data_IF_726787452149
#
_entry.id   IF_726787452149
#
_cell.length_a   1.000
_cell.length_b   1.000
_cell.length_c   1.000
_cell.angle_alpha   90.00
_cell.angle_beta   90.00
_cell.angle_gamma   90.00
#
_symmetry.space_group_name_H-M   'P 1'
#
loop_
_entity.id
_entity.type
_entity.pdbx_description
1 polymer ?
#
# COMPACT_ATOMS: atom_id res chain seq x y z
N UNK A 1 -9.63 -49.04 56.75
CA UNK A 1 -9.43 -49.35 55.43
C UNK A 1 -10.62 -48.62 54.92
N UNK A 2 -10.55 -47.23 54.70
CA UNK A 2 -11.10 -46.27 54.32
C UNK A 2 -11.34 -46.00 53.04
N UNK A 3 -12.23 -45.89 52.14
CA UNK A 3 -12.38 -45.69 50.91
C UNK A 3 -12.68 -44.52 50.03
N UNK A 4 -11.87 -43.97 49.69
CA UNK A 4 -11.85 -42.68 48.96
C UNK A 4 -13.13 -42.43 48.07
N UNK A 5 -13.47 -41.50 48.31
CA UNK A 5 -14.36 -39.89 47.48
C UNK A 5 -14.93 -40.66 46.32
N UNK A 6 -16.11 -40.61 46.15
CA UNK A 6 -17.14 -40.19 45.39
C UNK A 6 -17.73 -38.97 45.19
N UNK A 7 -17.36 -38.19 44.52
CA UNK A 7 -18.42 -37.36 43.64
C UNK A 7 -17.82 -36.56 42.63
N UNK A 8 -18.43 -35.95 41.33
CA UNK A 8 -18.69 -35.28 40.61
C UNK A 8 -17.60 -34.33 39.46
N UNK A 9 -18.01 -34.90 38.64
CA UNK A 9 -18.14 -34.56 37.50
C UNK A 9 -18.00 -32.80 37.18
N UNK A 10 -16.95 -32.25 36.59
CA UNK A 10 -17.03 -30.83 36.68
C UNK A 10 -17.10 -30.36 34.93
N UNK A 11 -17.54 -30.19 34.60
CA UNK A 11 -17.70 -29.77 32.65
C UNK A 11 -16.68 -28.59 32.60
N UNK A 12 -15.94 -28.57 31.46
CA UNK A 12 -15.26 -27.26 31.07
C UNK A 12 -16.12 -26.60 30.52
N UNK A 13 -16.79 -25.92 30.82
CA UNK A 13 -18.05 -24.09 30.50
C UNK A 13 -16.93 -23.41 29.99
N UNK A 14 -17.14 -23.50 28.59
CA UNK A 14 -16.10 -22.21 27.94
C UNK A 14 -17.38 -20.98 28.31
N UNK A 15 -17.33 -19.62 28.84
CA UNK A 15 -18.26 -18.38 28.90
C UNK A 15 -18.51 -18.30 27.65
N UNK A 16 -19.97 -17.87 27.64
CA UNK A 16 -20.42 -17.59 26.56
C UNK A 16 -20.36 -15.73 26.29
N UNK A 17 -20.22 -14.94 24.96
CA UNK A 17 -20.08 -13.72 25.23
C UNK A 17 -21.12 -12.48 25.87
N UNK A 18 -21.89 -13.47 26.65
CA UNK A 18 -22.85 -12.15 27.25
C UNK A 18 -22.12 -12.40 28.94
N UNK A 19 -21.10 -13.14 29.52
CA UNK A 19 -20.41 -13.00 30.73
C UNK A 19 -19.05 -12.25 30.33
N UNK A 20 -18.56 -11.90 29.60
CA UNK A 20 -17.93 -10.86 29.70
C UNK A 20 -17.96 -9.36 29.31
N UNK A 21 -19.17 -9.44 29.86
CA UNK A 21 -19.90 -8.04 29.41
C UNK A 21 -20.34 -7.73 31.31
N UNK A 22 -20.03 -8.40 31.96
CA UNK A 22 -19.98 -7.91 33.53
C UNK A 22 -18.90 -7.55 34.30
N UNK A 23 -18.18 -7.54 33.41
CA UNK A 23 -16.72 -7.41 33.90
C UNK A 23 -16.24 -5.84 33.30
N UNK A 24 -17.12 -5.09 33.46
CA UNK A 24 -16.89 -3.50 33.84
C UNK A 24 -16.22 -2.66 34.89
N UNK A 25 -15.12 -2.46 34.09
CA UNK A 25 -14.12 -1.69 35.36
C UNK A 25 -14.59 -0.32 35.74
N UNK A 26 -14.55 0.45 36.78
CA UNK A 26 -14.76 1.17 37.15
C UNK A 26 -13.72 2.18 35.98
N UNK A 27 -14.22 3.63 34.96
CA UNK A 27 -13.86 4.60 34.26
C UNK A 27 -12.18 5.10 35.53
N UNK A 28 -11.37 5.41 34.67
CA UNK A 28 -10.62 6.33 34.90
C UNK A 28 -10.72 7.48 34.25
N UNK A 29 -10.93 8.65 36.14
CA UNK A 29 -10.49 9.72 36.05
C UNK A 29 -9.87 10.80 34.80
N UNK A 30 -10.38 11.37 34.40
CA UNK A 30 -9.96 12.61 33.12
C UNK A 30 -8.92 13.11 34.13
N UNK A 31 -7.58 12.83 33.94
CA UNK A 31 -6.67 14.02 34.24
C UNK A 31 -6.02 14.77 33.08
N UNK A 32 -5.96 15.65 32.54
CA UNK A 32 -5.21 16.68 31.65
C UNK A 32 -3.97 16.18 31.24
N UNK A 33 -3.91 15.36 29.96
CA UNK A 33 -2.78 15.38 29.50
C UNK A 33 -1.95 16.16 28.84
N UNK A 34 -0.57 16.17 29.86
CA UNK A 34 0.83 17.37 29.57
C UNK A 34 0.58 17.05 28.05
N UNK A 35 0.82 18.34 27.24
CA UNK A 35 0.81 18.18 25.38
C UNK A 35 2.56 17.74 25.76
N UNK A 36 2.86 16.40 25.33
CA UNK A 36 3.92 15.47 24.81
C UNK A 36 4.13 15.74 23.16
N UNK A 37 4.29 16.78 23.19
CA UNK A 37 5.23 16.83 21.41
C UNK A 37 5.86 16.90 21.88
N UNK A 38 6.14 15.35 21.13
CA UNK A 38 7.18 15.15 20.69
C UNK A 38 7.71 15.27 19.38
N UNK A 39 8.25 16.99 19.41
CA UNK A 39 9.43 17.81 18.82
C UNK A 39 10.77 16.78 18.37
N UNK A 40 11.02 15.38 17.79
CA UNK A 40 12.15 15.46 17.06
C UNK A 40 12.70 17.03 16.42
N UNK A 41 13.20 17.73 17.42
CA UNK A 41 14.24 18.22 17.39
C UNK A 41 15.43 17.87 16.13
N UNK A 42 15.33 17.42 15.29
CA UNK A 42 16.67 16.92 14.50
C UNK A 42 17.69 18.44 14.46
N UNK A 43 18.52 18.58 15.41
CA UNK A 43 19.81 19.13 15.49
C UNK A 43 20.68 18.73 14.60
N UNK A 44 20.57 18.34 13.58
CA UNK A 44 21.48 18.25 11.93
C UNK A 44 20.64 18.93 11.44
N UNK A 45 20.94 19.84 10.78
CA UNK A 45 20.11 21.14 9.70
C UNK A 45 19.91 20.16 8.40
N UNK A 46 18.46 21.21 8.40
CA UNK A 46 17.60 20.26 6.86
C UNK A 46 19.12 20.60 5.90
N UNK A 47 19.26 18.95 5.40
CA UNK A 47 19.72 18.78 4.35
C UNK A 47 18.53 18.78 3.42
N UNK A 48 18.85 20.20 3.04
CA UNK A 48 18.20 20.03 1.86
C UNK A 48 18.03 18.96 0.47
N UNK A 49 17.31 18.27 0.49
CA UNK A 49 17.52 17.25 -0.44
C UNK A 49 18.14 17.54 -1.80
N UNK A 50 18.99 17.47 -2.52
CA UNK A 50 18.42 18.57 -3.74
C UNK A 50 17.44 18.05 -4.98
N UNK A 51 16.59 18.87 -4.82
CA UNK A 51 15.01 18.11 -5.81
C UNK A 51 14.53 17.64 -4.87
N UNK A 52 13.26 18.07 -4.24
CA UNK A 52 12.04 17.68 -4.31
C UNK A 52 11.01 17.14 -5.13
N UNK A 53 10.23 16.40 -5.31
CA UNK A 53 9.64 16.23 -6.00
C UNK A 53 8.93 17.47 -6.59
N UNK A 54 8.33 18.01 -8.17
CA UNK A 54 7.59 18.75 -8.09
C UNK A 54 6.15 18.72 -7.75
N UNK A 55 5.93 20.53 -7.33
CA UNK A 55 4.46 20.01 -6.79
C UNK A 55 3.13 19.35 -7.67
N UNK A 56 3.79 19.35 -8.88
CA UNK A 56 2.30 19.18 -10.03
C UNK A 56 2.49 17.40 -9.93
N UNK A 57 3.82 16.83 -9.53
CA UNK A 57 3.88 15.23 -10.05
C UNK A 57 3.52 15.07 -8.20
N UNK A 58 3.47 15.59 -7.03
CA UNK A 58 3.19 15.22 -6.10
C UNK A 58 1.21 14.95 -6.04
N UNK A 59 1.12 16.01 -7.04
CA UNK A 59 -0.66 16.01 -7.08
C UNK A 59 -1.17 15.14 -7.84
N UNK A 60 -0.80 14.50 -8.75
CA UNK A 60 -0.98 13.76 -9.51
C UNK A 60 -1.98 12.28 -8.49
N UNK A 61 -3.61 12.08 -9.00
CA UNK A 61 -4.08 11.05 -8.51
C UNK A 61 -3.99 9.63 -8.27
N UNK A 62 -3.75 8.88 -7.25
CA UNK A 62 -3.65 7.74 -7.05
C UNK A 62 -4.50 6.66 -7.49
N UNK A 63 -4.38 5.62 -7.77
CA UNK A 63 -5.31 4.39 -8.57
C UNK A 63 -6.43 4.44 -7.47
N UNK A 64 -5.76 4.03 -5.93
CA UNK A 64 -6.78 4.11 -4.77
C UNK A 64 -7.48 4.97 -4.84
N UNK A 65 -7.31 6.18 -5.16
CA UNK A 65 -8.58 7.87 -4.91
C UNK A 65 -9.49 7.42 -6.17
N UNK A 66 -9.18 7.15 -7.54
CA UNK A 66 -9.68 6.81 -8.84
C UNK A 66 -10.30 6.10 -8.86
N UNK A 67 -10.45 4.86 -8.06
CA UNK A 67 -11.13 3.94 -8.24
C UNK A 67 -12.13 3.29 -7.22
N UNK A 68 -13.14 3.56 -7.21
CA UNK A 68 -14.71 2.89 -6.19
C UNK A 68 -14.45 1.54 -5.42
N UNK A 69 -15.19 1.24 -4.76
CA UNK A 69 -15.15 -0.37 -3.95
C UNK A 69 -15.79 -1.20 -5.00
N UNK A 70 -16.84 -1.37 -5.81
CA UNK A 70 -16.68 -1.66 -6.49
C UNK A 70 -16.13 -2.33 -7.60
N UNK A 71 -15.09 -1.04 -8.22
CA UNK A 71 -14.39 -1.77 -9.42
C UNK A 71 -12.75 -2.22 -8.77
N UNK A 72 -12.62 -1.93 -7.94
CA UNK A 72 -11.42 -2.82 -6.68
C UNK A 72 -11.49 -3.76 -6.30
N UNK A 73 -13.11 -4.29 -6.39
CA UNK A 73 -13.41 -5.63 -6.01
C UNK A 73 -12.92 -6.38 -7.54
N UNK A 74 -13.54 -6.24 -8.39
CA UNK A 74 -13.47 -7.01 -9.60
C UNK A 74 -12.18 -6.49 -10.38
N UNK A 75 -11.60 -5.52 -10.13
CA UNK A 75 -10.04 -5.70 -10.48
C UNK A 75 -9.46 -6.64 -9.60
N UNK A 76 -9.46 -6.88 -8.52
CA UNK A 76 -8.90 -7.77 -7.28
C UNK A 76 -9.02 -9.11 -7.89
N UNK A 77 -10.96 -9.43 -8.47
CA UNK A 77 -10.66 -11.17 -9.28
C UNK A 77 -9.75 -10.91 -10.75
N UNK A 78 -9.83 -9.74 -11.19
CA UNK A 78 -8.87 -9.80 -12.39
C UNK A 78 -7.89 -10.25 -12.15
N UNK A 79 -7.08 -9.84 -10.94
CA UNK A 79 -5.73 -10.19 -10.35
C UNK A 79 -5.43 -11.44 -10.23
N UNK A 80 -6.46 -12.21 -9.57
CA UNK A 80 -6.20 -13.65 -9.15
C UNK A 80 -6.30 -14.53 -10.23
N UNK A 81 -7.04 -14.38 -11.34
CA UNK A 81 -7.51 -14.75 -12.45
C UNK A 81 -6.70 -14.67 -13.78
N UNK A 82 -6.12 -13.65 -13.88
CA UNK A 82 -5.11 -13.15 -15.45
C UNK A 82 -3.93 -12.94 -15.17
N UNK A 83 -3.51 -12.29 -14.24
CA UNK A 83 -2.31 -11.73 -13.84
C UNK A 83 -0.78 -12.83 -13.33
N UNK A 84 -0.40 -13.01 -14.20
CA UNK A 84 0.51 -14.15 -13.59
C UNK A 84 2.05 -14.17 -12.37
N UNK A 85 1.77 -13.19 -12.39
CA UNK A 85 2.81 -12.31 -10.97
C UNK A 85 4.11 -12.52 -11.36
N UNK A 86 4.19 -11.72 -12.66
CA UNK A 86 5.77 -11.55 -13.63
C UNK A 86 6.06 -10.17 -12.98
N UNK A 87 6.89 -9.30 -12.78
CA UNK A 87 7.00 -8.06 -11.78
C UNK A 87 6.90 -7.01 -13.10
N UNK A 88 7.32 -7.55 -14.31
CA UNK A 88 6.57 -6.51 -15.11
C UNK A 88 5.45 -6.31 -15.61
N UNK A 89 4.76 -7.30 -16.15
CA UNK A 89 3.58 -7.57 -15.99
C UNK A 89 2.92 -6.83 -15.29
N UNK A 90 2.90 -7.15 -14.10
CA UNK A 90 2.51 -6.44 -12.79
C UNK A 90 2.39 -4.88 -12.39
N UNK A 91 3.57 -4.64 -13.23
CA UNK A 91 3.89 -2.87 -13.86
C UNK A 91 3.17 -2.53 -15.01
N UNK A 92 2.84 -2.95 -15.87
CA UNK A 92 1.72 -2.81 -16.84
C UNK A 92 0.33 -2.80 -16.46
N UNK A 93 0.10 -3.40 -15.92
CA UNK A 93 -1.49 -3.76 -15.13
C UNK A 93 -1.91 -2.88 -14.34
N UNK A 94 -0.91 -2.10 -13.55
CA UNK A 94 -0.95 -1.12 -12.76
C UNK A 94 -1.34 -0.04 -13.52
N UNK A 95 -0.28 0.37 -14.80
CA UNK A 95 -0.03 1.54 -15.28
C UNK A 95 -1.74 1.65 -16.57
N UNK A 96 -1.90 0.53 -16.98
CA UNK A 96 -3.10 0.44 -17.76
C UNK A 96 -4.45 0.61 -17.16
N UNK A 97 -4.48 0.34 -15.83
CA UNK A 97 -5.58 0.57 -15.18
C UNK A 97 -5.58 2.11 -14.42
N UNK A 98 -4.44 2.40 -13.82
CA UNK A 98 -4.54 4.16 -13.71
C UNK A 98 -4.57 5.31 -14.78
N UNK A 99 -4.33 4.82 -15.91
CA UNK A 99 -4.34 5.22 -17.52
C UNK A 99 -5.43 5.64 -17.56
N UNK A 100 -6.52 4.67 -17.62
CA UNK A 100 -7.95 4.42 -17.88
C UNK A 100 -8.88 5.31 -16.71
N UNK A 101 -8.61 5.70 -15.66
CA UNK A 101 -8.96 6.23 -14.71
C UNK A 101 -8.55 7.75 -14.54
N UNK A 102 -7.37 8.00 -14.83
CA UNK A 102 -7.04 9.47 -14.66
C UNK A 102 -7.41 10.52 -15.71
N UNK A 103 -8.25 11.94 -15.55
CA UNK A 103 -8.74 12.47 -15.93
C UNK A 103 -7.98 12.93 -17.49
N UNK A 104 -8.67 12.60 -18.44
CA UNK A 104 -7.97 12.67 -19.70
C UNK A 104 -7.38 14.09 -19.97
N UNK A 105 -7.65 14.87 -19.78
CA UNK A 105 -7.35 16.64 -19.85
C UNK A 105 -6.53 16.99 -18.98
N UNK A 106 -4.89 17.34 -18.56
CA UNK A 106 -4.28 17.03 -20.08
C UNK A 106 -3.79 15.70 -19.63
N UNK A 107 -3.10 14.83 -20.94
CA UNK A 107 -3.08 13.41 -20.96
C UNK A 107 -1.96 13.15 -20.15
N UNK A 108 -2.09 11.97 -19.52
CA UNK A 108 -1.41 11.59 -18.28
C UNK A 108 -0.04 11.48 -18.90
N UNK A 109 0.55 11.19 -20.01
CA UNK A 109 1.52 11.00 -20.62
C UNK A 109 2.44 12.22 -20.50
N UNK A 110 1.55 13.11 -20.76
CA UNK A 110 2.31 14.68 -20.76
C UNK A 110 2.84 14.80 -19.64
N UNK A 111 2.26 14.49 -18.51
CA UNK A 111 2.08 14.66 -17.17
C UNK A 111 3.46 14.07 -16.21
N UNK A 112 3.61 13.05 -17.17
CA UNK A 112 4.56 12.24 -16.45
C UNK A 112 5.81 12.03 -17.09
N UNK A 113 6.05 12.17 -18.70
CA UNK A 113 7.21 12.65 -19.28
C UNK A 113 8.39 13.51 -18.95
N UNK A 114 7.67 14.54 -18.23
CA UNK A 114 8.92 15.37 -17.57
C UNK A 114 9.75 14.93 -16.67
N UNK A 115 9.15 13.44 -15.92
CA UNK A 115 9.31 12.82 -14.54
C UNK A 115 10.24 11.49 -15.14
N UNK A 116 10.58 11.26 -15.92
CA UNK A 116 11.10 9.88 -16.79
C UNK A 116 12.69 10.25 -16.39
N UNK A 117 13.14 9.34 -15.93
CA UNK A 117 13.23 7.84 -15.47
C UNK A 117 12.28 7.17 -14.45
N UNK A 118 11.86 8.68 -13.57
CA UNK A 118 11.73 8.41 -11.78
C UNK A 118 9.91 8.40 -11.82
N UNK A 119 9.25 7.70 -11.10
CA UNK A 119 8.20 7.48 -11.17
C UNK A 119 7.52 8.35 -9.61
N UNK A 120 6.85 9.11 -9.71
CA UNK A 120 6.31 10.12 -8.88
C UNK A 120 6.14 8.99 -7.42
N UNK A 121 6.86 9.75 -6.32
CA UNK A 121 6.95 8.81 -4.79
C UNK A 121 5.42 8.05 -4.09
N UNK A 122 3.94 9.49 -4.50
CA UNK A 122 3.42 8.51 -4.08
C UNK A 122 2.61 7.12 -5.23
N UNK A 123 2.77 7.38 -6.52
CA UNK A 123 2.51 6.57 -7.43
C UNK A 123 3.63 5.57 -7.10
N UNK A 124 4.51 5.28 -7.14
CA UNK A 124 5.86 4.40 -7.12
C UNK A 124 5.15 3.41 -5.90
N UNK A 125 5.28 4.18 -4.79
CA UNK A 125 4.53 3.60 -3.42
C UNK A 125 3.29 3.09 -3.48
N UNK A 126 2.42 3.48 -4.17
CA UNK A 126 1.36 2.75 -4.40
C UNK A 126 1.54 1.33 -5.40
N UNK A 127 2.02 1.66 -6.74
CA UNK A 127 2.68 0.82 -7.34
C UNK A 127 3.30 -0.78 -6.90
N UNK A 128 4.19 -0.57 -6.01
CA UNK A 128 5.08 -1.66 -5.21
C UNK A 128 4.07 -2.02 -3.86
N UNK A 129 3.03 -1.40 -3.30
CA UNK A 129 2.06 -2.23 -2.70
C UNK A 129 1.04 -3.21 -3.35
N UNK A 130 0.55 -2.31 -4.61
CA UNK A 130 0.14 -3.10 -5.94
C UNK A 130 1.06 -4.58 -5.88
N UNK A 131 1.84 -4.75 -6.56
CA UNK A 131 3.11 -5.82 -6.67
C UNK A 131 2.89 -6.68 -5.21
N UNK A 132 3.34 -6.06 -4.63
CA UNK A 132 3.66 -6.72 -2.77
C UNK A 132 2.01 -8.05 -2.99
N UNK A 133 1.06 -7.86 -3.28
CA UNK A 133 -0.56 -8.63 -3.15
C UNK A 133 0.02 -10.07 -4.29
N UNK A 134 1.41 -10.07 -5.25
CA UNK A 134 1.02 -10.86 -5.78
C UNK A 134 1.98 -11.91 -5.85
N UNK A 135 2.57 -12.18 -4.62
CA UNK A 135 3.84 -12.60 -4.16
C UNK A 135 5.03 -11.96 -4.05
N UNK A 136 5.35 -10.92 -4.99
CA UNK A 136 6.57 -10.45 -5.42
C UNK A 136 7.69 -10.63 -4.27
N UNK A 137 6.83 -10.71 -2.65
CA UNK A 137 7.69 -10.79 -1.78
C UNK A 137 9.01 -11.48 -1.44
N UNK A 138 10.13 -11.33 -1.36
CA UNK A 138 11.78 -11.60 -1.26
C UNK A 138 11.19 -12.65 0.32
N UNK A 139 11.85 -13.63 0.55
CA UNK A 139 10.89 -14.38 1.49
C UNK A 139 11.31 -13.90 2.89
N UNK A 140 12.89 -13.01 2.91
CA UNK A 140 13.50 -12.53 4.13
C UNK A 140 12.99 -11.08 4.95
N UNK A 141 11.96 -10.61 4.54
CA UNK A 141 11.96 -9.02 5.03
C UNK A 141 10.46 -8.42 4.49
N UNK A 142 9.81 -9.67 3.99
CA UNK A 142 8.47 -8.70 3.26
C UNK A 142 8.80 -7.53 2.28
N UNK A 143 10.21 -7.62 1.62
CA UNK A 143 10.22 -6.19 0.34
C UNK A 143 10.33 -7.45 -0.70
N UNK A 144 9.96 -6.59 -1.26
CA UNK A 144 10.14 -6.98 -3.06
C UNK A 144 11.82 -6.42 -3.21
N UNK A 145 12.56 -7.68 -4.28
CA UNK A 145 13.42 -7.51 -3.89
C UNK A 145 13.91 -6.45 -5.24
N UNK A 146 15.17 -6.08 -5.44
CA UNK A 146 15.64 -4.78 -6.47
C UNK A 146 15.20 -4.63 -7.77
N UNK A 147 15.56 -6.79 -7.99
CA UNK A 147 15.68 -6.71 -9.57
C UNK A 147 14.14 -6.33 -9.72
N UNK A 148 12.64 -7.27 -9.19
CA UNK A 148 11.40 -7.13 -9.13
C UNK A 148 11.48 -5.92 -9.49
N UNK A 149 11.57 -4.56 -8.33
CA UNK A 149 11.39 -3.60 -8.38
C UNK A 149 11.49 -2.75 -9.52
N UNK A 150 12.86 -3.07 -10.48
CA UNK A 150 13.37 -2.42 -11.50
C UNK A 150 12.33 -3.33 -12.81
N UNK A 151 12.31 -4.22 -12.48
CA UNK A 151 11.23 -5.29 -13.78
C UNK A 151 9.64 -4.19 -13.53
N UNK A 152 9.12 -4.25 -12.38
CA UNK A 152 8.09 -3.31 -12.09
C UNK A 152 8.01 -2.32 -12.47
N UNK A 153 8.87 -1.19 -12.27
CA UNK A 153 8.92 0.01 -12.66
C UNK A 153 9.10 0.19 -14.58
N UNK A 154 9.97 -0.58 -14.81
CA UNK A 154 9.96 -1.35 -16.33
C UNK A 154 8.83 -1.12 -16.68
N UNK A 155 8.08 -2.22 -16.26
CA UNK A 155 6.71 -2.54 -16.99
C UNK A 155 5.41 -1.18 -16.94
N UNK A 156 5.67 -0.85 -15.78
CA UNK A 156 4.74 0.49 -15.57
C UNK A 156 5.08 1.69 -16.59
N UNK A 157 6.19 2.25 -16.85
CA UNK A 157 6.75 2.87 -17.63
C UNK A 157 6.32 2.50 -19.19
N UNK A 158 6.87 1.47 -19.48
CA UNK A 158 6.31 0.60 -20.80
C UNK A 158 5.19 0.89 -21.28
N UNK A 159 4.04 0.91 -20.52
CA UNK A 159 2.78 0.77 -20.24
C UNK A 159 2.32 2.63 -20.79
N UNK A 160 2.91 3.19 -20.24
CA UNK A 160 2.24 4.58 -20.10
C UNK A 160 3.36 5.56 -21.71
N UNK A 161 4.05 4.48 -22.26
CA UNK A 161 4.63 4.77 -23.85
C UNK A 161 5.46 5.81 -23.51
N UNK A 162 6.29 6.52 -22.51
CA UNK A 162 6.86 7.56 -21.97
C UNK A 162 8.43 6.72 -22.01
N UNK A 163 9.36 6.83 -22.90
CA UNK A 163 10.33 6.52 -22.62
C UNK A 163 11.61 7.32 -22.95
N UNK A 164 12.76 7.00 -22.55
CA UNK A 164 14.04 7.76 -22.99
C UNK A 164 14.28 8.18 -24.10
N UNK A 165 13.90 9.19 -24.85
CA UNK A 165 13.89 9.72 -25.87
C UNK A 165 12.70 10.07 -26.96
N UNK A 166 11.57 10.11 -26.44
CA UNK A 166 10.45 11.01 -27.37
C UNK A 166 10.48 12.41 -27.40
N UNK A 167 12.05 13.16 -27.24
CA UNK A 167 12.02 14.36 -28.13
C UNK A 167 11.60 13.66 -29.91
N UNK A 168 10.61 14.45 -30.47
CA UNK A 168 10.33 14.75 -31.62
C UNK A 168 10.68 13.70 -33.00
N UNK A 169 9.42 13.32 -33.37
CA UNK A 169 9.95 12.31 -35.04
C UNK A 169 9.01 11.69 -35.51
N UNK A 170 7.91 12.55 -36.06
CA UNK A 170 6.74 12.26 -37.37
C UNK A 170 7.26 13.72 -38.24
#
# INVERSE_FOLDING_TARGET
>A
MDGQAGERAGGRVVPTPKDLAALKTPAPERQPAPNATLRWSSDKGWVERPGGEPAEAAALPTLAQLTTAEQRWADREEDITTVGGDPFEVGQVFARRWLARVPPNPPARERLAPLYPRIPHRIDGELLRYAARFGLLAHKDDQIDENDRYAIRAGFWRETGVEAGATTGR
#
